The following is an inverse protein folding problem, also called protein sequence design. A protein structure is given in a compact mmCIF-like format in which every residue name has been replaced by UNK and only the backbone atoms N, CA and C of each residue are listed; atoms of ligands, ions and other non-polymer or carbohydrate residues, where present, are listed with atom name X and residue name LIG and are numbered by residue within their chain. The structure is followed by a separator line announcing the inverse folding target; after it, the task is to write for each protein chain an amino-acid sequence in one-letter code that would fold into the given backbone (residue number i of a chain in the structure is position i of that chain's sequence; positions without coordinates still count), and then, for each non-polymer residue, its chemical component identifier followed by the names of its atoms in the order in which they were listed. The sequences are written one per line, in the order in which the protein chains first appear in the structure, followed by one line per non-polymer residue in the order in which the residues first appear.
data_IF_138778977873
#
_entry.id   IF_138778977873
#
_cell.length_a   1.000
_cell.length_b   1.000
_cell.length_c   1.000
_cell.angle_alpha   90.00
_cell.angle_beta   90.00
_cell.angle_gamma   90.00
#
_symmetry.space_group_name_H-M   'P 1'
#
loop_
_entity.id
_entity.type
_entity.pdbx_description
1 polymer ?
#
# COMPACT_ATOMS: atom_id res chain seq x y z
N UNK A 1 -8.61 -29.86 -3.17
CA UNK A 1 -8.64 -28.43 -2.55
C UNK A 1 -7.09 -27.68 -3.16
N UNK A 2 -6.03 -28.22 -2.42
CA UNK A 2 -4.61 -27.22 -2.64
C UNK A 2 -4.47 -27.03 -4.16
N UNK A 3 -5.08 -27.69 -4.92
CA UNK A 3 -4.34 -27.50 -6.47
C UNK A 3 -5.76 -26.41 -7.19
N UNK A 4 -6.71 -26.38 -6.16
CA UNK A 4 -7.91 -24.88 -6.50
C UNK A 4 -7.45 -23.33 -6.39
N UNK A 5 -6.80 -23.69 -5.04
CA UNK A 5 -5.90 -22.45 -4.53
C UNK A 5 -4.62 -22.25 -5.30
N UNK A 6 -3.31 -22.99 -5.48
CA UNK A 6 -2.38 -22.79 -6.60
C UNK A 6 -2.97 -22.23 -8.08
N UNK A 7 -4.18 -22.64 -8.32
CA UNK A 7 -4.76 -22.23 -9.42
C UNK A 7 -5.00 -20.54 -9.70
N UNK A 8 -5.83 -20.45 -8.30
CA UNK A 8 -6.50 -19.33 -8.36
C UNK A 8 -5.55 -18.09 -7.93
N UNK A 9 -4.18 -18.36 -7.29
CA UNK A 9 -3.32 -17.79 -6.88
C UNK A 9 -2.05 -17.28 -8.34
N UNK A 10 -2.17 -18.43 -8.96
CA UNK A 10 -1.55 -17.62 -10.30
C UNK A 10 -2.05 -17.36 -10.96
N UNK A 11 -3.57 -17.33 -11.37
CA UNK A 11 -4.21 -16.31 -12.23
C UNK A 11 -4.33 -14.83 -11.64
N UNK A 12 -4.07 -14.88 -10.14
CA UNK A 12 -4.14 -13.71 -9.53
C UNK A 12 -2.65 -12.78 -9.97
N UNK A 13 -1.54 -13.90 -9.66
CA UNK A 13 -0.47 -13.15 -10.32
C UNK A 13 -0.23 -13.33 -11.80
N UNK A 14 -0.66 -13.36 -12.48
CA UNK A 14 -0.80 -13.16 -14.03
C UNK A 14 -1.67 -12.17 -14.10
N UNK A 15 -2.55 -11.30 -13.70
CA UNK A 15 -3.13 -10.52 -13.44
C UNK A 15 -2.18 -8.97 -13.31
N UNK A 16 -1.58 -9.14 -11.64
CA UNK A 16 -0.68 -8.57 -11.42
C UNK A 16 0.48 -8.18 -12.01
N UNK A 17 0.93 -8.99 -12.89
CA UNK A 17 2.09 -8.98 -14.25
C UNK A 17 2.21 -8.51 -15.22
N UNK A 18 0.77 -7.62 -15.08
CA UNK A 18 0.40 -7.45 -16.69
C UNK A 18 0.91 -5.89 -16.43
N UNK A 19 1.89 -5.52 -17.57
CA UNK A 19 2.20 -4.23 -17.90
C UNK A 19 1.71 -2.78 -17.57
N UNK A 20 0.20 -2.81 -17.44
CA UNK A 20 -0.97 -1.87 -16.81
C UNK A 20 -0.28 -1.79 -15.40
N UNK A 21 -0.06 -2.53 -14.79
CA UNK A 21 0.03 -2.93 -12.81
C UNK A 21 1.58 -1.81 -12.61
N UNK A 22 2.50 -2.06 -13.41
CA UNK A 22 3.31 -0.96 -13.55
C UNK A 22 3.05 0.50 -13.12
N UNK A 23 2.66 1.04 -14.00
CA UNK A 23 2.01 2.33 -14.29
C UNK A 23 1.24 2.84 -13.05
N UNK A 24 0.05 1.71 -12.54
CA UNK A 24 -1.17 2.01 -12.02
C UNK A 24 -0.61 2.41 -10.57
N UNK A 25 0.48 1.19 -10.45
CA UNK A 25 1.04 1.61 -8.82
C UNK A 25 1.58 2.36 -8.37
N UNK A 26 2.81 2.68 -9.55
CA UNK A 26 3.51 3.72 -9.25
C UNK A 26 3.01 4.93 -8.85
N UNK A 27 1.77 5.64 -10.23
CA UNK A 27 0.88 6.75 -10.04
C UNK A 27 -0.08 6.50 -8.81
N UNK A 28 -0.24 5.08 -8.59
CA UNK A 28 -1.27 5.13 -7.22
C UNK A 28 -0.87 5.63 -5.85
N UNK A 29 0.60 5.36 -5.39
CA UNK A 29 1.61 5.43 -4.56
C UNK A 29 1.94 7.18 -4.50
N UNK A 30 2.01 7.68 -5.75
CA UNK A 30 2.04 9.22 -5.66
C UNK A 30 0.56 9.74 -5.37
N UNK A 31 -0.16 9.32 -5.74
CA UNK A 31 -1.50 9.62 -5.66
C UNK A 31 -1.94 10.15 -3.81
N UNK A 32 -1.73 8.23 -3.54
CA UNK A 32 -1.53 7.86 -1.87
C UNK A 32 -1.16 9.14 -1.15
N UNK A 33 -0.06 9.98 -1.49
CA UNK A 33 1.04 10.47 -1.15
C UNK A 33 0.46 12.12 -0.97
N UNK A 34 -0.53 12.34 -2.48
CA UNK A 34 -0.74 13.46 -2.86
C UNK A 34 -2.24 14.24 -2.07
N UNK A 35 -3.13 12.71 -2.01
CA UNK A 35 -4.31 12.64 -1.08
C UNK A 35 -4.28 12.53 0.78
N UNK A 36 -2.82 12.01 0.89
CA UNK A 36 -2.32 12.13 2.52
C UNK A 36 -1.92 13.72 2.65
N UNK A 37 -1.35 14.31 1.82
CA UNK A 37 -0.93 15.56 2.15
C UNK A 37 -2.26 16.37 1.96
N UNK A 38 -2.84 16.55 1.55
CA UNK A 38 -4.27 17.24 0.94
C UNK A 38 -5.02 16.77 2.63
N UNK A 39 -5.08 15.36 3.03
CA UNK A 39 -5.62 15.11 4.08
C UNK A 39 -4.93 15.71 5.24
N UNK A 40 -3.67 15.75 5.41
CA UNK A 40 -3.16 16.61 6.88
C UNK A 40 -3.26 17.84 6.42
N UNK A 41 -3.14 18.41 5.27
CA UNK A 41 -3.33 20.28 5.02
C UNK A 41 -4.89 20.57 6.13
N UNK A 42 -5.71 20.19 6.50
CA UNK A 42 -6.68 20.46 7.35
C UNK A 42 -7.53 21.05 6.66
N UNK A 43 -7.81 21.45 5.55
CA UNK A 43 -8.92 22.30 5.20
C UNK A 43 -10.33 21.96 5.50
N UNK A 44 -10.50 21.04 6.38
CA UNK A 44 -11.98 20.59 6.39
C UNK A 44 -11.33 20.55 8.40
N UNK A 45 -12.02 20.75 8.89
CA UNK A 45 -12.60 20.54 10.28
C UNK A 45 -12.74 18.73 10.66
N UNK A 46 -11.80 17.98 10.65
CA UNK A 46 -12.50 16.49 10.27
C UNK A 46 -12.17 15.97 11.56
N UNK A 47 -12.95 15.04 12.25
CA UNK A 47 -13.00 14.05 13.17
C UNK A 47 -11.93 13.19 13.00
N UNK A 48 -10.97 12.66 14.10
CA UNK A 48 -10.04 11.80 13.89
C UNK A 48 -10.10 10.73 13.21
N UNK A 49 -11.23 10.43 13.12
CA UNK A 49 -11.76 8.91 12.70
C UNK A 49 -11.91 8.44 11.23
N UNK A 50 -11.49 10.11 10.48
CA UNK A 50 -11.97 10.21 9.00
C UNK A 50 -10.14 9.53 8.29
N UNK A 51 -9.08 10.11 9.51
CA UNK A 51 -7.96 9.84 8.99
C UNK A 51 -7.21 9.03 9.23
N UNK A 52 -7.78 8.06 10.39
CA UNK A 52 -7.69 6.71 10.73
C UNK A 52 -8.28 5.86 10.08
N UNK A 53 -9.46 5.59 9.20
CA UNK A 53 -10.21 4.88 8.43
C UNK A 53 -9.21 5.18 6.74
N UNK A 54 -8.83 6.10 6.80
CA UNK A 54 -8.03 6.63 5.29
C UNK A 54 -6.79 5.89 5.69
N UNK A 55 -6.09 5.85 6.69
CA UNK A 55 -4.96 5.37 6.81
C UNK A 55 -5.19 3.68 7.01
N UNK A 56 -6.22 3.23 7.53
CA UNK A 56 -6.43 1.86 7.27
C UNK A 56 -6.45 1.16 6.04
N UNK A 57 -7.48 1.42 5.29
CA UNK A 57 -7.89 1.54 3.68
C UNK A 57 -6.78 1.38 3.16
N UNK A 58 -5.31 2.81 2.51
CA UNK A 58 -4.50 2.28 2.36
C UNK A 58 -3.96 1.37 2.55
N UNK A 59 -3.47 1.16 3.68
CA UNK A 59 -2.27 -0.06 4.57
C UNK A 59 -3.19 -1.40 3.96
N UNK A 60 -4.05 -1.36 4.28
CA UNK A 60 -4.57 -2.93 3.22
C UNK A 60 -4.67 -2.96 2.07
N UNK A 61 -4.38 -1.97 1.33
CA UNK A 61 -4.70 -1.86 -0.20
C UNK A 61 -2.91 -2.81 -0.31
N UNK A 62 -1.84 -1.61 -0.11
CA UNK A 62 -0.26 -1.75 0.18
C UNK A 62 -0.11 -3.10 0.97
N UNK A 63 -0.55 -3.75 2.03
CA UNK A 63 -0.18 -4.77 2.45
C UNK A 63 -0.54 -6.01 1.16
N UNK A 64 -2.06 -6.14 1.24
CA UNK A 64 -2.49 -7.04 -0.30
C UNK A 64 -1.66 -7.01 -1.03
N UNK A 65 -1.15 -5.95 -1.70
CA UNK A 65 -0.41 -6.12 -3.41
C UNK A 65 1.13 -6.85 -3.05
N UNK A 66 1.57 -6.07 -1.99
CA UNK A 66 3.04 -6.74 -1.10
C UNK A 66 2.76 -8.28 -0.88
N UNK A 67 1.73 -8.96 -0.42
CA UNK A 67 1.38 -10.36 -0.09
C UNK A 67 1.07 -10.69 -1.71
N UNK A 68 0.59 -10.22 -2.76
CA UNK A 68 0.53 -11.02 -3.90
C UNK A 68 1.75 -11.37 -4.35
N UNK A 69 2.62 -9.97 -4.76
CA UNK A 69 3.45 -9.97 -5.29
C UNK A 69 4.75 -10.58 -4.76
N UNK A 70 4.77 -10.76 -3.58
CA UNK A 70 5.97 -11.41 -2.71
C UNK A 70 5.58 -12.98 -2.22
N UNK A 71 4.98 -13.44 -3.07
CA UNK A 71 4.32 -14.89 -2.07
C UNK A 71 5.19 -15.74 -2.66
N UNK A 72 5.78 -16.39 -1.61
CA UNK A 72 6.90 -17.59 -1.46
C UNK A 72 5.81 -18.72 -2.73
N UNK A 73 4.54 -18.80 -2.62
CA UNK A 73 3.97 -20.19 -3.17
C UNK A 73 4.02 -19.84 -4.74
N UNK A 74 4.49 -18.77 -5.23
CA UNK A 74 4.49 -18.78 -6.98
C UNK A 74 6.21 -19.39 -7.19
N UNK A 75 6.31 -20.71 -7.98
CA UNK A 75 7.16 -21.39 -8.37
C UNK A 75 7.78 -20.75 -10.12
N UNK A 76 7.38 -19.38 -10.46
CA UNK A 76 7.63 -19.00 -11.31
C UNK A 76 9.44 -17.89 -10.87
N UNK A 77 10.13 -19.19 -10.84
CA UNK A 77 11.91 -18.47 -10.71
C UNK A 77 12.44 -17.67 -11.67
N UNK A 78 11.64 -16.84 -12.16
CA UNK A 78 12.03 -15.88 -12.99
C UNK A 78 12.08 -14.54 -12.47
N UNK A 79 11.93 -14.22 -11.36
CA UNK A 79 11.31 -13.25 -10.36
C UNK A 79 12.81 -12.00 -10.51
N UNK A 80 14.13 -12.90 -10.54
CA UNK A 80 15.42 -11.89 -10.94
C UNK A 80 15.42 -11.05 -11.79
N UNK A 81 14.78 -11.34 -12.91
CA UNK A 81 14.98 -10.08 -14.28
C UNK A 81 14.62 -8.76 -14.10
N UNK A 82 13.90 -8.53 -12.60
CA UNK A 82 13.10 -7.17 -12.69
C UNK A 82 13.39 -6.31 -11.41
N UNK A 83 14.49 -6.94 -10.53
CA UNK A 83 14.43 -6.34 -8.85
C UNK A 83 14.40 -4.76 -8.75
N UNK A 84 14.54 -3.88 -9.38
CA UNK A 84 15.09 -2.44 -8.88
C UNK A 84 13.33 -2.53 -8.70
N UNK A 85 12.09 -2.72 -9.75
CA UNK A 85 10.75 -2.04 -9.19
C UNK A 85 10.25 -2.72 -8.32
N UNK A 86 10.53 -4.21 -7.79
CA UNK A 86 9.78 -4.22 -6.69
C UNK A 86 10.45 -4.39 -5.88
N UNK A 87 12.15 -3.97 -5.42
CA UNK A 87 12.63 -2.53 -4.48
C UNK A 87 12.09 -1.91 -3.97
N UNK A 88 11.78 -0.83 -5.11
CA UNK A 88 11.64 0.57 -5.51
C UNK A 88 9.90 0.47 -4.42
N UNK A 89 8.87 -0.30 -5.13
CA UNK A 89 7.77 -0.94 -4.70
C UNK A 89 7.55 -0.66 -3.23
N UNK A 90 8.55 -1.53 -2.80
CA UNK A 90 8.45 -2.19 -1.12
C UNK A 90 9.54 -1.42 -0.60
N UNK A 91 9.70 -0.08 -0.80
CA UNK A 91 10.74 1.28 -0.28
C UNK A 91 10.05 1.94 -0.42
N UNK A 92 9.15 2.18 -1.36
CA UNK A 92 7.73 3.19 -1.01
C UNK A 92 6.71 2.88 -0.31
N UNK A 93 6.26 2.12 -0.52
CA UNK A 93 5.13 1.65 0.77
C UNK A 93 5.61 1.18 1.45
N UNK A 94 6.65 1.01 1.91
CA UNK A 94 7.11 1.30 3.93
C UNK A 94 7.43 2.91 4.37
N UNK A 95 8.00 3.64 3.29
CA UNK A 95 7.85 5.35 3.66
C UNK A 95 6.62 5.79 3.69
N UNK A 96 5.93 5.31 3.17
CA UNK A 96 4.20 5.94 2.98
C UNK A 96 3.69 5.27 4.24
N UNK A 97 3.88 3.99 4.60
CA UNK A 97 3.36 3.32 6.03
C UNK A 97 4.03 4.24 7.11
N UNK A 98 5.36 4.39 7.36
CA UNK A 98 6.15 4.98 8.21
C UNK A 98 5.93 6.88 8.32
N UNK A 99 5.47 7.35 7.50
CA UNK A 99 5.36 8.66 7.58
C UNK A 99 3.71 8.75 8.04
N UNK A 100 2.67 8.03 7.42
CA UNK A 100 1.43 8.04 7.61
C UNK A 100 0.96 7.83 9.24
N UNK A 101 2.03 7.03 9.43
CA UNK A 101 2.18 6.41 11.30
C UNK A 101 2.10 7.48 11.84
N UNK A 102 3.56 7.69 11.75
CA UNK A 102 3.91 9.25 12.60
C UNK A 102 3.01 10.63 12.24
N UNK A 103 2.69 10.86 11.28
CA UNK A 103 2.11 11.59 11.59
C UNK A 103 0.47 11.54 11.79
N UNK A 104 -0.05 10.50 11.96
CA UNK A 104 -1.07 10.59 12.55
C UNK A 104 -1.28 10.07 14.11
N UNK A 105 -0.15 9.50 13.98
CA UNK A 105 0.17 9.77 15.94
C UNK A 105 0.68 11.07 16.48
N UNK A 106 0.72 11.85 16.14
CA UNK A 106 1.19 13.56 16.27
C UNK A 106 0.01 14.18 15.89
N UNK A 107 -0.71 13.71 15.19
CA UNK A 107 -2.16 14.81 14.75
C UNK A 107 -2.97 13.78 16.66
N UNK A 108 -3.25 12.36 16.57
CA UNK A 108 -3.76 11.87 17.18
C UNK A 108 -3.32 12.68 18.79
N UNK A 109 -1.71 12.46 19.18
CA UNK A 109 -1.68 13.58 20.46
C UNK A 109 -1.92 14.45 20.63
N UNK A 110 -1.58 14.90 19.45
CA UNK A 110 -1.98 16.75 19.51
C UNK A 110 -3.08 17.06 20.26
N UNK A 111 -4.52 15.95 19.57
CA UNK A 111 -5.88 16.35 19.65
C UNK A 111 -5.80 15.42 20.96
N UNK A 112 -5.58 14.73 21.40
CA UNK A 112 -5.60 14.07 22.91
C UNK A 112 -4.67 15.13 24.32
N UNK A 113 -3.90 15.76 24.01
CA UNK A 113 -3.03 16.63 24.53
C UNK A 113 -4.02 18.13 24.44
N UNK A 114 -5.14 18.42 23.96
CA UNK A 114 -6.15 19.30 23.99
C UNK A 114 -7.32 19.29 24.45
N UNK A 115 -7.75 17.74 24.69
CA UNK A 115 -8.86 17.67 25.69
C UNK A 115 -8.71 17.87 26.72
#
# INVERSE_FOLDING_TARGET
MISYIKKLLNDLFEFSNKGWHRSIFLNGIYVSYILFLIAFTGIFTLSPNYLSTLRLIINYYIIFILLIRFNPFISKTNITGNNEFDRRLVFSAACFMLISSSLFNYVDNYIHIRT
#
